data_IF_769954101916
#
_entry.id   IF_769954101916
#
_cell.length_a   1.000
_cell.length_b   1.000
_cell.length_c   1.000
_cell.angle_alpha   90.00
_cell.angle_beta   90.00
_cell.angle_gamma   90.00
#
_symmetry.space_group_name_H-M   'P 1'
#
loop_
_entity.id
_entity.type
_entity.pdbx_description
1 polymer ?
#
# COMPACT_ATOMS: atom_id res chain seq x y z
N UNK A 1 -53.83 -1.13 -58.83
CA UNK A 1 -52.27 -0.44 -58.97
C UNK A 1 -51.82 -1.31 -57.67
N UNK A 2 -50.48 -1.73 -57.93
CA UNK A 2 -49.82 -2.84 -56.88
C UNK A 2 -48.72 -1.63 -56.27
N UNK A 3 -48.94 -1.47 -55.18
CA UNK A 3 -47.84 -0.78 -53.84
C UNK A 3 -47.23 -1.69 -53.08
N UNK A 4 -45.70 -1.86 -53.16
CA UNK A 4 -44.84 -2.46 -52.73
C UNK A 4 -44.86 -1.99 -51.28
N UNK A 5 -43.68 -2.73 -50.34
CA UNK A 5 -43.49 -2.51 -49.14
C UNK A 5 -42.09 -1.43 -49.25
N UNK A 6 -42.17 -0.51 -48.26
CA UNK A 6 -40.69 0.17 -48.26
C UNK A 6 -40.25 -0.66 -47.29
N UNK A 7 -38.53 -0.73 -47.69
CA UNK A 7 -37.76 -1.01 -46.71
C UNK A 7 -37.12 0.35 -45.87
N UNK A 8 -36.90 -0.43 -44.41
CA UNK A 8 -36.03 0.08 -43.39
C UNK A 8 -34.58 0.34 -43.89
N UNK A 9 -33.94 0.91 -43.99
CA UNK A 9 -32.67 1.03 -43.64
C UNK A 9 -32.04 0.46 -42.19
N UNK A 10 -31.33 -0.18 -41.94
CA UNK A 10 -30.67 -0.76 -41.06
C UNK A 10 -29.61 0.86 -40.64
N UNK A 11 -29.81 1.17 -39.19
CA UNK A 11 -28.67 2.38 -38.83
C UNK A 11 -28.00 0.93 -38.06
N UNK A 12 -26.59 0.78 -38.39
CA UNK A 12 -25.42 0.97 -37.49
C UNK A 12 -24.98 1.64 -36.45
N UNK A 13 -25.04 1.22 -35.30
CA UNK A 13 -24.03 2.76 -33.87
C UNK A 13 -22.61 2.45 -34.35
N UNK A 14 -22.80 3.99 -34.44
CA UNK A 14 -20.83 4.64 -34.82
C UNK A 14 -20.44 4.23 -33.28
N UNK A 15 -19.18 3.99 -33.52
CA UNK A 15 -18.75 3.96 -32.03
C UNK A 15 -18.21 5.42 -31.93
N UNK A 16 -18.38 5.85 -30.31
CA UNK A 16 -18.50 7.09 -29.82
C UNK A 16 -17.29 7.44 -29.62
N UNK A 17 -16.12 7.76 -30.39
CA UNK A 17 -15.11 8.41 -29.81
C UNK A 17 -15.40 9.24 -28.38
N UNK A 18 -14.89 8.63 -27.39
CA UNK A 18 -14.97 9.33 -26.07
C UNK A 18 -13.75 10.22 -25.86
N UNK A 19 -13.84 11.77 -26.57
CA UNK A 19 -13.14 12.77 -26.28
C UNK A 19 -12.76 12.43 -24.96
N UNK A 20 -11.36 12.69 -24.37
CA UNK A 20 -11.25 13.38 -22.74
C UNK A 20 -11.46 15.11 -22.47
N UNK A 21 -12.62 15.19 -22.53
CA UNK A 21 -12.99 16.73 -22.30
C UNK A 21 -13.36 16.57 -20.83
N UNK A 22 -12.81 16.23 -19.64
CA UNK A 22 -12.45 17.20 -18.72
C UNK A 22 -11.82 16.86 -17.25
N UNK A 23 -10.56 17.48 -16.82
CA UNK A 23 -9.80 17.35 -15.92
C UNK A 23 -10.44 17.62 -15.16
N UNK A 24 -11.46 16.00 -14.43
CA UNK A 24 -11.97 16.08 -12.99
C UNK A 24 -10.95 15.54 -12.32
N UNK A 25 -10.38 16.13 -11.10
CA UNK A 25 -9.38 16.14 -10.05
C UNK A 25 -9.71 14.88 -9.74
N UNK A 26 -10.02 13.51 -10.17
CA UNK A 26 -10.80 12.67 -9.56
C UNK A 26 -8.99 11.56 -9.06
N UNK A 27 -8.56 12.06 -7.58
CA UNK A 27 -7.19 11.71 -7.09
C UNK A 27 -7.57 9.97 -6.84
N UNK A 28 -7.35 9.47 -8.42
CA UNK A 28 -6.74 8.40 -8.43
C UNK A 28 -6.37 7.48 -6.98
N UNK A 29 -7.40 6.32 -6.56
CA UNK A 29 -7.00 5.58 -5.77
C UNK A 29 -6.13 4.88 -5.90
N UNK A 30 -4.90 4.29 -5.38
CA UNK A 30 -4.24 3.57 -5.38
C UNK A 30 -5.26 2.02 -5.11
N UNK A 31 -5.25 1.10 -5.43
CA UNK A 31 -5.54 -0.22 -5.33
C UNK A 31 -4.11 -1.20 -5.31
N UNK A 32 -4.05 -2.24 -4.05
CA UNK A 32 -2.86 -3.20 -3.11
C UNK A 32 -3.62 -4.19 -2.98
N UNK A 33 -2.82 -5.06 -3.45
CA UNK A 33 -3.47 -6.57 -2.95
C UNK A 33 -1.92 -7.05 -2.41
N UNK A 34 -2.85 -7.91 -1.30
CA UNK A 34 -1.41 -9.09 -0.63
C UNK A 34 -0.92 -9.95 -1.57
N UNK A 35 0.17 -10.44 -1.11
CA UNK A 35 0.86 -11.57 -1.93
C UNK A 35 0.27 -12.82 -2.27
N UNK A 36 -0.82 -12.99 -1.83
CA UNK A 36 -1.59 -13.72 -2.09
C UNK A 36 -2.62 -13.62 -3.27
N UNK A 37 -2.59 -12.44 -3.10
CA UNK A 37 -4.02 -11.60 -4.69
C UNK A 37 -5.19 -11.19 -3.23
N UNK A 38 -5.20 -11.46 -2.38
CA UNK A 38 -6.29 -10.75 -2.05
C UNK A 38 -6.40 -9.30 -1.67
N UNK A 39 -7.83 -9.06 -2.31
CA UNK A 39 -7.76 -7.12 -1.73
C UNK A 39 -7.23 -6.49 -0.41
N UNK A 40 -6.01 -5.81 0.11
CA UNK A 40 -6.14 -5.28 1.54
C UNK A 40 -5.63 -3.92 1.93
N UNK A 41 -5.07 -2.96 0.89
CA UNK A 41 -5.30 -1.74 0.92
C UNK A 41 -5.60 -0.96 0.26
N UNK A 42 -6.54 -0.10 -0.04
CA UNK A 42 -6.85 1.41 -1.03
C UNK A 42 -6.31 2.85 -0.18
N UNK A 43 -5.62 3.26 -1.16
CA UNK A 43 -5.24 4.49 -0.40
C UNK A 43 -4.67 5.60 -2.18
N UNK A 44 -4.87 7.04 -1.98
CA UNK A 44 -4.66 8.11 -2.73
C UNK A 44 -3.53 8.11 -2.97
N UNK A 45 -2.62 7.89 -2.50
CA UNK A 45 -1.28 7.82 -2.41
C UNK A 45 -0.71 6.62 -3.26
N UNK A 46 0.65 6.17 -3.85
CA UNK A 46 1.25 5.42 -3.85
C UNK A 46 2.35 5.18 -2.79
N UNK A 47 2.43 3.41 -2.61
CA UNK A 47 3.07 3.35 -1.52
C UNK A 47 4.43 4.18 -1.21
N UNK A 48 4.91 3.92 -2.86
CA UNK A 48 6.31 4.08 -2.88
C UNK A 48 6.66 5.78 -1.78
N UNK A 49 5.92 6.57 -2.42
CA UNK A 49 5.74 8.15 -2.08
C UNK A 49 5.56 8.36 -0.49
N UNK A 50 5.09 7.04 0.29
CA UNK A 50 5.09 7.45 1.62
C UNK A 50 6.28 7.28 2.52
N UNK A 51 6.47 8.28 3.15
CA UNK A 51 7.51 8.42 4.59
C UNK A 51 7.56 6.71 4.66
N UNK A 52 8.88 6.44 5.10
CA UNK A 52 9.58 5.37 5.54
C UNK A 52 9.96 5.71 7.10
N UNK A 53 9.64 4.27 8.11
CA UNK A 53 9.95 4.50 9.25
C UNK A 53 11.27 3.73 9.32
N UNK A 54 12.38 4.75 10.04
CA UNK A 54 13.70 3.85 10.32
C UNK A 54 14.04 2.74 10.73
N UNK A 55 12.74 2.41 11.34
CA UNK A 55 13.55 1.15 12.59
C UNK A 55 12.84 0.00 11.46
N UNK A 56 12.37 -0.38 10.86
CA UNK A 56 11.75 -1.20 10.37
C UNK A 56 10.71 -1.27 8.88
N UNK A 57 11.70 -0.07 8.09
CA UNK A 57 11.47 0.31 6.83
C UNK A 57 9.77 0.23 6.53
N UNK A 58 9.36 -0.22 7.17
CA UNK A 58 7.37 0.23 7.15
C UNK A 58 6.76 1.51 6.76
N UNK A 59 6.03 1.87 5.68
CA UNK A 59 5.43 2.64 5.20
C UNK A 59 4.96 3.47 6.11
N UNK A 60 4.52 4.78 5.75
CA UNK A 60 3.50 5.74 7.21
C UNK A 60 3.04 6.15 6.82
N UNK A 61 1.31 5.43 6.94
CA UNK A 61 0.02 6.33 6.89
C UNK A 61 -0.23 7.26 7.75
N UNK A 62 -0.51 7.94 7.89
CA UNK A 62 -1.51 9.24 8.63
C UNK A 62 -2.94 8.84 8.82
N UNK A 63 -3.90 8.61 10.31
CA UNK A 63 -4.46 8.26 10.23
C UNK A 63 -5.91 9.10 10.20
N UNK A 64 -4.89 10.78 11.08
CA UNK A 64 -5.93 11.99 11.37
C UNK A 64 -4.32 13.25 10.61
N UNK A 65 -5.23 14.30 11.19
CA UNK A 65 -4.28 15.69 10.35
C UNK A 65 -3.24 16.20 11.65
N UNK A 66 -2.39 16.85 11.35
CA UNK A 66 -1.55 16.91 11.95
C UNK A 66 -1.52 18.29 13.05
N UNK A 67 -1.37 18.14 14.54
CA UNK A 67 -2.34 19.22 15.07
C UNK A 67 -1.71 20.78 14.80
N UNK A 68 -2.93 21.77 15.21
CA UNK A 68 -2.06 22.95 14.35
C UNK A 68 -1.21 23.65 15.19
N UNK A 69 -0.46 23.12 16.40
CA UNK A 69 0.69 23.83 16.82
C UNK A 69 1.52 22.51 16.94
N UNK A 70 3.05 23.14 16.72
CA UNK A 70 4.15 22.56 16.82
C UNK A 70 4.17 22.08 18.59
N UNK A 71 5.31 20.89 18.97
CA UNK A 71 5.69 20.53 20.16
C UNK A 71 6.36 21.84 20.63
N UNK A 72 6.44 23.12 20.12
CA UNK A 72 7.14 23.96 20.88
C UNK A 72 5.78 25.35 21.23
N UNK A 73 4.38 24.53 20.74
CA UNK A 73 3.28 25.77 21.02
C UNK A 73 3.38 26.42 19.84
N UNK A 74 4.00 26.66 18.73
CA UNK A 74 4.47 27.52 17.50
C UNK A 74 2.98 27.21 16.71
N UNK A 75 2.70 28.19 16.00
CA UNK A 75 1.12 27.62 14.69
C UNK A 75 2.13 26.88 13.70
N UNK A 76 1.43 25.85 13.20
CA UNK A 76 2.12 25.27 12.40
C UNK A 76 0.60 24.99 10.81
N UNK A 77 1.25 25.44 9.87
CA UNK A 77 0.32 24.46 8.67
C UNK A 77 -0.32 23.01 8.79
N UNK A 78 -1.61 22.45 9.53
CA UNK A 78 -2.18 21.40 9.48
C UNK A 78 -2.19 20.53 7.97
N UNK A 79 -1.16 19.56 8.24
CA UNK A 79 -1.64 18.22 6.88
C UNK A 79 -2.38 17.73 7.28
N UNK A 80 -3.21 17.92 6.27
CA UNK A 80 -4.41 16.40 6.02
C UNK A 80 -3.94 15.41 6.32
N UNK A 81 -4.54 14.49 7.15
CA UNK A 81 -4.77 12.71 7.08
C UNK A 81 -5.20 12.34 5.48
N UNK A 82 -4.67 10.86 5.08
CA UNK A 82 -4.59 10.48 3.93
C UNK A 82 -5.88 9.75 3.50
N UNK A 83 -6.40 9.91 2.97
CA UNK A 83 -7.51 9.14 2.58
C UNK A 83 -7.09 7.72 1.96
N UNK A 84 -7.49 6.51 2.98
CA UNK A 84 -6.82 5.24 2.77
C UNK A 84 -7.91 4.25 3.67
N UNK A 85 -8.33 3.05 3.18
CA UNK A 85 -8.50 1.89 3.81
C UNK A 85 -7.89 0.31 3.77
N UNK A 86 -7.74 0.00 4.82
CA UNK A 86 -7.07 -1.16 4.88
C UNK A 86 -8.56 -2.13 5.05
N UNK A 87 -8.17 -3.30 3.83
CA UNK A 87 -9.34 -4.63 4.23
C UNK A 87 -8.45 -5.78 4.66
N UNK A 88 -8.27 -5.72 6.19
CA UNK A 88 -7.90 -7.03 7.05
C UNK A 88 -8.40 -7.64 7.85
N UNK A 89 -7.71 -8.55 8.40
CA UNK A 89 -8.73 -8.66 10.06
C UNK A 89 -7.76 -8.47 11.21
N UNK A 90 -8.45 -7.84 12.19
CA UNK A 90 -7.36 -7.56 13.27
C UNK A 90 -6.77 -8.83 13.78
N UNK A 91 -5.70 -9.21 13.71
CA UNK A 91 -4.58 -10.37 14.58
C UNK A 91 -4.32 -9.52 16.07
N UNK A 92 -4.15 -10.92 16.77
CA UNK A 92 -3.59 -10.75 17.86
C UNK A 92 -2.49 -9.34 18.56
N UNK A 93 -2.67 -9.07 19.65
CA UNK A 93 -1.47 -8.01 20.12
C UNK A 93 -0.26 -8.70 20.53
N UNK A 94 0.49 -7.93 19.76
CA UNK A 94 2.08 -8.93 20.31
C UNK A 94 2.86 -7.84 20.74
N UNK A 95 3.63 -8.54 21.81
CA UNK A 95 5.01 -7.34 21.78
C UNK A 95 6.28 -7.55 21.35
N UNK A 96 6.74 -6.75 20.53
CA UNK A 96 8.27 -7.25 20.03
C UNK A 96 9.38 -6.46 20.72
N UNK A 97 10.26 -7.08 20.86
CA UNK A 97 11.76 -6.60 21.46
C UNK A 97 12.56 -6.36 20.25
N UNK A 98 13.04 -5.17 20.16
CA UNK A 98 13.68 -4.32 19.21
C UNK A 98 15.52 -4.47 19.68
N UNK A 99 16.12 -4.94 18.53
CA UNK A 99 17.97 -4.84 19.09
C UNK A 99 18.28 -3.60 20.02
N UNK A 100 17.72 -2.60 20.08
CA UNK A 100 18.00 -0.96 21.05
C UNK A 100 17.46 -1.32 22.23
N UNK A 101 16.99 -3.04 22.88
CA UNK A 101 16.66 -3.10 23.71
C UNK A 101 15.11 -2.64 23.49
N UNK A 102 14.40 -1.71 23.55
CA UNK A 102 13.27 -1.20 23.32
C UNK A 102 12.34 -2.51 23.20
N UNK A 103 10.89 -2.11 23.45
CA UNK A 103 9.58 -3.35 23.61
C UNK A 103 8.57 -2.17 22.62
N UNK A 104 8.41 -2.50 22.14
CA UNK A 104 7.19 -2.11 21.14
C UNK A 104 6.07 -2.92 21.18
N UNK A 105 4.61 -2.52 21.16
CA UNK A 105 3.35 -3.38 21.54
C UNK A 105 2.84 -2.99 19.95
N UNK A 106 2.22 -4.32 19.28
CA UNK A 106 2.09 -3.86 17.87
C UNK A 106 0.25 -4.48 18.21
N UNK A 107 -0.54 -3.88 17.03
CA UNK A 107 -1.81 -4.31 16.80
C UNK A 107 -1.84 -4.74 15.64
N UNK A 108 -1.55 -5.99 14.85
CA UNK A 108 -1.35 -6.62 13.81
C UNK A 108 -2.90 -6.13 12.75
N UNK A 109 -2.44 -5.76 11.39
CA UNK A 109 -3.51 -6.16 10.20
C UNK A 109 -3.48 -7.60 9.35
N UNK A 110 -3.79 -8.42 9.35
CA UNK A 110 -3.19 -10.25 9.06
C UNK A 110 -4.57 -10.10 7.71
N UNK A 111 -4.08 -10.86 6.70
CA UNK A 111 -4.89 -11.02 5.40
C UNK A 111 -6.10 -11.35 5.72
N UNK A 112 -7.35 -11.54 5.09
CA UNK A 112 -8.30 -12.38 5.73
C UNK A 112 -8.25 -13.68 4.68
N UNK A 113 -7.39 -13.67 3.34
CA UNK A 113 -7.34 -15.05 2.78
C UNK A 113 -5.83 -16.24 3.92
N UNK A 114 -4.78 -15.47 3.78
CA UNK A 114 -3.91 -16.00 3.88
C UNK A 114 -3.22 -15.67 5.35
N UNK A 115 -3.74 -14.86 5.91
CA UNK A 115 -3.26 -14.52 7.47
C UNK A 115 -2.09 -14.13 7.21
N UNK A 116 -1.32 -13.68 6.29
CA UNK A 116 0.06 -13.06 6.01
C UNK A 116 -0.36 -11.47 6.94
N UNK A 117 0.79 -11.25 7.98
CA UNK A 117 0.63 -9.71 8.58
C UNK A 117 1.15 -8.66 7.26
N UNK A 118 0.17 -7.43 7.12
CA UNK A 118 0.31 -6.38 6.02
C UNK A 118 0.75 -5.42 6.50
N UNK A 119 -0.09 -4.78 7.92
CA UNK A 119 0.32 -3.63 8.26
C UNK A 119 0.50 -3.63 9.95
N UNK A 120 0.36 -2.90 10.48
CA UNK A 120 0.09 -2.77 12.48
C UNK A 120 -0.16 -1.15 12.54
N UNK A 121 -0.47 -0.95 13.98
CA UNK A 121 -0.80 0.08 14.86
C UNK A 121 -0.27 -0.28 16.27
N UNK A 122 0.14 0.46 16.87
CA UNK A 122 0.61 0.45 18.17
C UNK A 122 -0.65 1.05 19.20
N UNK A 123 -1.72 1.78 18.68
CA UNK A 123 -3.09 1.76 19.55
C UNK A 123 -4.24 0.73 19.23
N UNK A 124 -4.38 0.37 20.25
CA UNK A 124 -5.70 -0.68 19.88
C UNK A 124 -6.91 -0.02 19.50
N UNK A 125 -7.28 -0.96 19.15
CA UNK A 125 -8.92 -1.26 17.90
C UNK A 125 -10.25 -0.30 18.65
N UNK A 126 -10.95 -0.02 18.07
CA UNK A 126 -11.22 -0.17 16.38
C UNK A 126 -10.45 0.97 16.11
N UNK A 127 -10.09 0.56 14.68
CA UNK A 127 -9.82 1.34 13.63
C UNK A 127 -10.22 2.85 13.53
N UNK A 128 -9.26 3.73 13.26
CA UNK A 128 -9.85 5.48 13.03
C UNK A 128 -9.80 5.72 14.40
N UNK A 129 -10.43 5.17 15.58
CA UNK A 129 -10.87 6.03 16.60
C UNK A 129 -9.96 6.58 17.75
N UNK A 130 -8.65 6.00 17.75
CA UNK A 130 -7.78 5.83 18.54
C UNK A 130 -5.86 6.06 18.17
N UNK A 131 -5.80 5.44 16.43
CA UNK A 131 -4.58 5.32 16.47
C UNK A 131 -4.02 6.34 15.56
N UNK A 132 -2.78 6.93 15.73
CA UNK A 132 -1.94 7.70 14.92
C UNK A 132 -1.71 7.60 13.65
N UNK A 133 -1.27 6.76 13.70
CA UNK A 133 -0.60 6.02 12.11
C UNK A 133 -0.54 4.36 11.97
N UNK A 134 -0.96 4.12 10.78
CA UNK A 134 -1.29 2.40 10.62
C UNK A 134 0.86 2.63 10.03
N UNK A 135 1.28 1.27 10.07
CA UNK A 135 2.31 0.94 9.11
C UNK A 135 2.56 -0.35 8.47
N UNK A 136 2.50 0.43 7.09
CA UNK A 136 2.60 -1.39 6.57
C UNK A 136 3.82 -1.83 5.75
N UNK A 137 3.92 -3.04 6.38
CA UNK A 137 5.00 -3.40 6.27
C UNK A 137 5.45 -3.47 4.94
N UNK A 138 6.80 -3.39 4.67
CA UNK A 138 7.66 -3.75 3.29
C UNK A 138 7.28 -4.89 2.69
N UNK A 139 7.53 -5.05 1.36
CA UNK A 139 7.17 -6.09 0.39
C UNK A 139 5.90 -6.80 0.88
N UNK A 140 4.60 -6.32 1.79
CA UNK A 140 3.83 -6.74 2.00
C UNK A 140 2.73 -6.92 1.52
N UNK A 141 2.68 -5.86 0.08
CA UNK A 141 1.40 -5.47 -0.53
C UNK A 141 2.19 -5.38 -2.18
N UNK A 142 1.29 -5.17 -3.14
CA UNK A 142 1.87 -5.47 -4.06
C UNK A 142 0.68 -4.44 -5.07
N UNK A 143 1.18 -3.54 -6.09
CA UNK A 143 -0.22 -3.25 -7.23
C UNK A 143 -0.66 -3.78 -7.81
N UNK A 144 -0.71 -5.50 -8.14
CA UNK A 144 -0.59 -6.42 -9.02
C UNK A 144 -0.92 -7.48 -8.75
N UNK A 145 -2.21 -8.01 -8.84
CA UNK A 145 -2.42 -9.52 -8.20
C UNK A 145 -1.48 -10.53 -8.92
N UNK A 146 -0.89 -11.54 -8.15
CA UNK A 146 -0.58 -12.45 -8.23
C UNK A 146 1.05 -11.96 -8.76
N UNK A 147 2.02 -11.01 -8.61
CA UNK A 147 3.19 -10.40 -9.02
C UNK A 147 3.57 -10.41 -7.37
N UNK A 148 4.60 -11.00 -7.28
CA UNK A 148 5.76 -10.66 -6.46
C UNK A 148 6.29 -9.25 -6.20
N UNK A 149 6.28 -8.14 -5.40
CA UNK A 149 7.21 -7.26 -5.73
C UNK A 149 8.52 -7.09 -5.59
N UNK A 150 9.06 -6.27 -6.69
CA UNK A 150 10.64 -6.62 -6.75
C UNK A 150 11.33 -6.54 -5.14
N UNK A 151 10.70 -5.53 -3.91
CA UNK A 151 10.94 -4.99 -2.77
C UNK A 151 10.51 -6.33 -1.68
N UNK A 152 10.54 -7.46 -1.96
CA UNK A 152 10.26 -8.64 -1.19
C UNK A 152 11.73 -9.29 -0.79
N UNK A 153 11.67 -9.49 0.39
CA UNK A 153 13.20 -9.85 0.71
C UNK A 153 14.35 -11.18 0.20
N UNK A 154 13.97 -11.57 -1.19
CA UNK A 154 14.12 -12.28 -1.86
C UNK A 154 15.52 -10.92 -2.54
N UNK A 155 15.46 -10.28 -2.63
CA UNK A 155 16.88 -8.98 -3.08
C UNK A 155 18.15 -9.29 -1.94
N UNK A 156 17.31 -9.18 -0.92
CA UNK A 156 18.42 -8.76 0.27
C UNK A 156 19.42 -10.40 0.41
N UNK A 157 18.04 -11.36 0.04
CA UNK A 157 19.06 -12.83 0.38
C UNK A 157 19.81 -12.73 -1.16
N UNK A 158 19.49 -12.46 -2.58
CA UNK A 158 19.98 -13.01 -3.41
C UNK A 158 21.48 -12.10 -3.48
N UNK A 159 21.64 -10.87 -2.53
CA UNK A 159 22.57 -9.60 -2.83
C UNK A 159 24.03 -10.41 -1.63
N UNK A 160 22.76 -11.05 -0.81
CA UNK A 160 23.92 -11.63 0.46
C UNK A 160 25.07 -12.90 -0.76
N UNK A 161 23.94 -13.49 -1.21
CA UNK A 161 24.94 -14.92 -1.80
C UNK A 161 25.72 -14.23 -2.99
N UNK A 162 25.63 -13.27 -3.45
CA UNK A 162 26.91 -12.72 -4.63
C UNK A 162 27.79 -12.31 -3.53
N UNK A 163 28.12 -11.93 -2.44
CA UNK A 163 29.22 -11.36 -1.78
C UNK A 163 30.25 -13.02 -0.92
N UNK A 164 29.30 -13.68 -1.21
CA UNK A 164 30.42 -15.05 -0.50
C UNK A 164 31.24 -15.62 -2.02
N UNK A 165 30.62 -15.65 -3.19
CA UNK A 165 31.82 -15.90 -4.32
C UNK A 165 33.09 -15.85 -4.93
N UNK A 166 33.07 -13.91 -4.31
CA UNK A 166 34.24 -13.26 -4.65
C UNK A 166 35.75 -13.36 -3.99
N UNK A 167 35.57 -14.40 -2.64
CA UNK A 167 36.78 -14.49 -1.97
C UNK A 167 37.35 -15.44 -2.25
N UNK A 168 37.52 -16.09 -3.08
CA UNK A 168 38.61 -17.27 -3.29
C UNK A 168 39.23 -17.08 -4.65
N UNK A 169 39.98 -16.30 -5.44
CA UNK A 169 41.15 -16.42 -6.15
C UNK A 169 42.38 -15.41 -5.71
N UNK A 170 43.16 -16.16 -5.01
CA UNK A 170 44.16 -15.30 -5.31
C UNK A 170 45.42 -15.84 -4.47
N UNK A 171 45.49 -16.75 -4.19
CA UNK A 171 47.10 -17.07 -3.76
C UNK A 171 48.25 -17.69 -5.01
N UNK A 172 49.23 -16.74 -5.85
CA UNK A 172 50.53 -17.15 -5.83
C UNK A 172 51.26 -17.97 -6.93
N UNK A 173 52.10 -18.02 -7.53
CA UNK A 173 52.79 -18.45 -7.86
C UNK A 173 53.99 -18.05 -6.40
#
# INVERSE_FOLDING_TARGET
MLTLPFRRPSQQPSPSHSQPGRSDRFNNLNVYYCLCGEFALVCDRTLASLPLRPLDNSRVLRCLDSPPYSITGAPQKVRKARAFKVSASQGEAKLIKRPDGTVEKQYPFNCSRCKLQLAYEHTPPPLKSGGKFTFVLRGALTDRQGVLPLDTFLQDLLASHNDDNDEHTTEKP
#
